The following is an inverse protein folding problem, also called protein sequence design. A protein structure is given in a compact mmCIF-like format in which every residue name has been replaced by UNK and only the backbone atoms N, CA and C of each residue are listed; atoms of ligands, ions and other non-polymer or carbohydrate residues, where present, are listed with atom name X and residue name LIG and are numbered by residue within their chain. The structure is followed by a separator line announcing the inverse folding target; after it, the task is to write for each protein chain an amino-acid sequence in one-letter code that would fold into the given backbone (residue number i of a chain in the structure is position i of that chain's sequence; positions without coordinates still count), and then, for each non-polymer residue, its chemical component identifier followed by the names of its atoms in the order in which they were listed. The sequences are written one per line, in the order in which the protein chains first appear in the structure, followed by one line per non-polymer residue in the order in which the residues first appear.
data_IF_582182981059
#
_entry.id   IF_582182981059
#
_cell.length_a   1.000
_cell.length_b   1.000
_cell.length_c   1.000
_cell.angle_alpha   90.00
_cell.angle_beta   90.00
_cell.angle_gamma   90.00
#
_symmetry.space_group_name_H-M   'P 1'
#
loop_
_entity.id
_entity.type
_entity.pdbx_description
1 polymer ?
#
# COMPACT_ATOMS: atom_id res chain seq x y z
N UNK A 1 -40.63 19.36 -26.05
CA UNK A 1 -38.97 18.93 -26.03
C UNK A 1 -38.25 19.20 -24.77
N UNK A 2 -37.86 17.96 -24.35
CA UNK A 2 -37.44 18.26 -23.08
C UNK A 2 -35.54 18.20 -23.11
N UNK A 3 -35.43 19.40 -23.01
CA UNK A 3 -34.16 19.69 -23.62
C UNK A 3 -33.02 19.57 -22.30
N UNK A 4 -32.50 18.29 -22.19
CA UNK A 4 -31.61 17.63 -21.45
C UNK A 4 -30.20 18.70 -21.58
N UNK A 5 -29.69 19.56 -20.70
CA UNK A 5 -28.83 20.46 -20.22
C UNK A 5 -28.10 19.50 -19.86
N UNK A 6 -26.74 19.44 -20.49
CA UNK A 6 -25.62 18.38 -20.00
C UNK A 6 -25.19 19.62 -18.63
N UNK A 7 -25.07 19.07 -17.71
CA UNK A 7 -24.75 19.64 -16.67
C UNK A 7 -22.73 20.07 -16.95
N UNK A 8 -22.33 20.59 -17.51
CA UNK A 8 -20.77 21.01 -17.52
C UNK A 8 -20.26 20.76 -16.35
N UNK A 9 -19.30 20.00 -16.23
CA UNK A 9 -18.49 19.58 -15.31
C UNK A 9 -17.94 21.36 -14.60
N UNK A 10 -18.39 21.82 -13.32
CA UNK A 10 -17.28 23.03 -12.89
C UNK A 10 -15.46 22.52 -13.21
N UNK A 11 -15.43 23.83 -13.02
CA UNK A 11 -13.81 23.98 -13.63
C UNK A 11 -13.11 23.24 -12.24
N UNK A 12 -12.43 22.74 -12.48
CA UNK A 12 -11.31 22.43 -11.30
C UNK A 12 -10.54 23.06 -10.71
N UNK A 13 -10.63 23.48 -9.48
CA UNK A 13 -10.00 24.39 -8.73
C UNK A 13 -8.17 23.97 -9.16
N UNK A 14 -7.64 25.01 -9.64
CA UNK A 14 -6.09 24.93 -9.73
C UNK A 14 -5.42 24.44 -8.58
N UNK A 15 -5.68 24.95 -7.40
CA UNK A 15 -5.38 24.66 -6.16
C UNK A 15 -5.61 23.53 -5.56
N UNK A 16 -6.37 22.83 -5.72
CA UNK A 16 -6.75 20.83 -5.78
C UNK A 16 -5.41 20.42 -5.69
N UNK A 17 -4.75 19.65 -4.37
CA UNK A 17 -3.92 18.51 -4.22
C UNK A 17 -4.05 17.82 -5.18
N UNK A 18 -3.50 16.91 -6.16
CA UNK A 18 -3.68 15.43 -6.83
C UNK A 18 -3.42 14.31 -5.71
N UNK A 19 -3.87 13.75 -5.91
CA UNK A 19 -3.82 12.05 -5.16
C UNK A 19 -2.65 11.06 -5.94
N UNK A 20 -2.32 10.86 -5.32
CA UNK A 20 -0.70 9.63 -5.94
C UNK A 20 -1.28 8.61 -4.73
N UNK A 21 -1.29 7.01 -5.33
CA UNK A 21 -2.39 5.83 -5.00
C UNK A 21 -1.26 4.58 -5.44
N UNK A 22 -0.63 4.16 -4.10
CA UNK A 22 0.02 3.24 -4.55
C UNK A 22 -0.79 2.03 -3.95
N UNK A 23 -1.55 0.91 -4.54
CA UNK A 23 -2.35 -0.02 -3.85
C UNK A 23 -1.96 -1.37 -3.95
N UNK A 24 -1.72 -1.99 -2.56
CA UNK A 24 -0.47 -3.12 -3.11
C UNK A 24 -1.80 -4.11 -2.10
N UNK A 25 -2.07 -5.57 -3.21
CA UNK A 25 -3.09 -6.32 -2.37
C UNK A 25 -2.47 -8.12 -2.84
N UNK A 26 -1.93 -8.63 -2.14
CA UNK A 26 -1.83 -10.30 -2.38
C UNK A 26 -2.41 -11.14 -1.54
N UNK A 27 -3.37 -11.80 -2.40
CA UNK A 27 -3.86 -13.04 -2.32
C UNK A 27 -3.80 -14.80 -2.80
N UNK A 28 -2.83 -14.52 -3.90
CA UNK A 28 -2.21 -15.20 -4.61
C UNK A 28 -0.67 -15.10 -4.46
N UNK A 29 0.11 -16.30 -3.96
CA UNK A 29 1.19 -16.51 -3.70
C UNK A 29 1.95 -17.81 -4.53
N UNK A 30 3.04 -17.67 -5.25
CA UNK A 30 4.18 -18.74 -5.46
C UNK A 30 3.96 -19.77 -4.71
N UNK A 31 3.79 -19.86 -3.50
CA UNK A 31 3.57 -20.46 -2.52
C UNK A 31 2.21 -20.48 -1.89
N UNK A 32 1.10 -21.64 -2.78
CA UNK A 32 -0.17 -21.32 -2.40
C UNK A 32 -0.22 -21.90 -0.73
N UNK A 33 0.42 -22.43 0.19
CA UNK A 33 0.06 -22.52 1.31
C UNK A 33 0.01 -21.04 2.35
N UNK A 34 -0.11 -20.04 1.40
CA UNK A 34 -0.36 -18.66 1.89
C UNK A 34 -1.24 -17.78 1.18
N UNK A 35 -1.83 -18.46 0.45
CA UNK A 35 -3.29 -17.90 -0.57
C UNK A 35 -3.91 -17.21 1.04
N UNK A 36 -4.37 -15.87 0.60
CA UNK A 36 -5.94 -14.82 0.83
C UNK A 36 -6.72 -14.96 0.02
N UNK A 37 -8.27 -14.33 0.48
CA UNK A 37 -9.43 -14.80 -0.10
C UNK A 37 -9.54 -13.38 -0.81
N UNK A 38 -8.59 -12.27 -0.24
CA UNK A 38 -9.30 -10.39 -0.08
C UNK A 38 -8.39 -9.74 -0.79
N UNK A 39 -7.23 -9.22 0.17
CA UNK A 39 -6.59 -8.73 -0.09
C UNK A 39 -6.36 -7.80 -1.64
N UNK A 40 -6.18 -8.67 -2.69
CA UNK A 40 -5.92 -8.21 -4.07
C UNK A 40 -7.53 -7.40 -4.41
N UNK A 41 -8.75 -7.80 -3.63
CA UNK A 41 -10.16 -7.01 -4.34
C UNK A 41 -10.12 -5.93 -3.17
N UNK A 42 -9.42 -5.98 -1.83
CA UNK A 42 -8.91 -4.33 -1.14
C UNK A 42 -8.20 -3.51 -2.20
N UNK A 43 -7.40 -4.09 -2.18
CA UNK A 43 -6.50 -3.53 -3.17
C UNK A 43 -7.19 -2.30 -4.32
N UNK A 44 -7.88 -3.32 -4.88
CA UNK A 44 -8.34 -2.51 -6.07
C UNK A 44 -10.30 -1.90 -5.52
N UNK A 45 -10.52 -2.07 -4.81
CA UNK A 45 -11.55 -1.60 -4.13
C UNK A 45 -10.78 0.09 -3.32
N UNK A 46 -10.05 0.52 -2.62
CA UNK A 46 -9.19 1.67 -2.52
C UNK A 46 -9.01 2.53 -3.54
N UNK A 47 -8.30 2.12 -4.62
CA UNK A 47 -7.89 2.48 -5.43
C UNK A 47 -8.90 3.11 -6.22
N UNK A 48 -10.19 2.19 -6.62
CA UNK A 48 -11.43 2.45 -7.31
C UNK A 48 -12.13 3.65 -6.10
N UNK A 49 -12.10 3.65 -5.14
CA UNK A 49 -12.73 4.63 -3.69
C UNK A 49 -12.04 5.90 -4.00
N UNK A 50 -10.92 5.83 -4.18
CA UNK A 50 -10.06 6.93 -4.14
C UNK A 50 -10.13 8.04 -5.88
N UNK A 51 -10.06 6.97 -6.94
CA UNK A 51 -10.19 7.77 -8.04
C UNK A 51 -11.27 8.25 -7.81
N UNK A 52 -12.30 7.75 -7.44
CA UNK A 52 -14.15 8.76 -7.51
C UNK A 52 -13.95 9.98 -6.75
N UNK A 53 -13.01 10.52 -6.23
CA UNK A 53 -12.70 11.66 -5.56
C UNK A 53 -11.80 12.68 -6.27
N UNK A 54 -12.06 12.12 -7.82
CA UNK A 54 -11.37 13.40 -8.55
C UNK A 54 -12.15 14.31 -9.43
N UNK A 55 -11.93 15.41 -9.26
CA UNK A 55 -12.68 16.87 -9.93
C UNK A 55 -13.64 16.64 -8.05
N UNK A 56 -13.52 16.10 -7.00
CA UNK A 56 -14.18 16.75 -6.06
C UNK A 56 -13.17 16.92 -4.89
N UNK A 57 -12.50 15.92 -4.42
CA UNK A 57 -11.59 16.32 -3.04
C UNK A 57 -10.00 16.56 -3.43
N UNK A 58 -9.67 15.62 -4.77
CA UNK A 58 -8.27 16.04 -5.75
C UNK A 58 -8.21 16.30 -6.63
N UNK A 59 -7.51 17.26 -7.44
CA UNK A 59 -7.45 17.73 -8.82
C UNK A 59 -7.88 16.30 -9.53
N UNK A 60 -6.46 16.01 -10.04
CA UNK A 60 -6.06 14.46 -10.61
C UNK A 60 -5.91 13.37 -9.37
N UNK A 61 -6.33 12.10 -9.52
CA UNK A 61 -6.18 10.61 -8.75
C UNK A 61 -5.35 9.88 -10.05
N UNK A 62 -3.92 9.83 -9.59
CA UNK A 62 -3.12 8.45 -10.33
C UNK A 62 -2.89 7.35 -9.16
N UNK A 63 -3.34 6.34 -9.81
CA UNK A 63 -3.32 4.97 -8.97
C UNK A 63 -2.16 4.29 -9.54
N UNK A 64 -1.38 3.64 -9.12
CA UNK A 64 -0.36 2.30 -9.17
C UNK A 64 -1.32 1.09 -8.55
N UNK A 65 -1.79 0.03 -9.23
CA UNK A 65 -2.00 -1.06 -8.48
C UNK A 65 -1.51 -2.52 -8.59
N UNK A 66 -0.88 -2.64 -7.83
CA UNK A 66 -0.25 -4.31 -7.68
C UNK A 66 -1.27 -5.76 -6.78
N UNK A 67 -1.11 -6.14 -7.80
CA UNK A 67 -2.19 -7.25 -7.34
C UNK A 67 -1.48 -8.59 -7.60
N UNK A 68 -1.15 -9.55 -6.45
CA UNK A 68 -1.09 -11.29 -6.48
C UNK A 68 -0.44 -11.54 -8.14
N UNK A 69 0.21 -12.10 -8.78
CA UNK A 69 1.45 -11.93 -9.70
C UNK A 69 2.09 -10.56 -10.00
N UNK A 70 1.32 -9.93 -9.86
CA UNK A 70 1.76 -8.65 -9.91
C UNK A 70 2.97 -7.59 -8.95
N UNK A 71 2.62 -8.39 -7.80
CA UNK A 71 2.84 -7.77 -6.48
C UNK A 71 4.25 -8.52 -5.79
N UNK A 72 4.95 -8.65 -6.69
CA UNK A 72 6.24 -8.80 -6.57
C UNK A 72 7.54 -7.73 -5.53
N UNK A 73 8.22 -8.48 -4.76
CA UNK A 73 9.26 -7.40 -4.14
C UNK A 73 9.47 -6.35 -4.60
N UNK A 74 10.06 -6.38 -6.04
CA UNK A 74 10.53 -5.23 -6.97
C UNK A 74 9.45 -4.15 -7.48
N UNK A 75 8.42 -5.11 -7.95
CA UNK A 75 7.16 -3.85 -8.51
C UNK A 75 6.81 -3.18 -7.45
N UNK A 76 6.96 -3.53 -5.91
CA UNK A 76 6.56 -2.67 -4.79
C UNK A 76 7.44 -1.72 -5.00
N UNK A 77 8.77 -2.08 -4.59
CA UNK A 77 9.98 -0.83 -4.72
C UNK A 77 10.00 -0.08 -5.78
N UNK A 78 9.66 -0.70 -7.07
CA UNK A 78 9.45 0.73 -8.22
C UNK A 78 8.18 1.20 -8.07
N UNK A 79 7.22 0.83 -6.95
CA UNK A 79 5.79 1.29 -7.15
C UNK A 79 6.42 2.70 -5.67
N UNK A 80 7.57 2.59 -4.91
CA UNK A 80 7.67 4.18 -4.27
C UNK A 80 8.89 4.59 -4.94
N UNK A 81 9.46 4.68 -5.75
CA UNK A 81 10.43 5.18 -6.67
C UNK A 81 9.47 5.69 -7.90
N UNK A 82 8.17 5.38 -8.08
CA UNK A 82 7.29 5.61 -8.76
C UNK A 82 6.99 7.70 -8.05
N UNK A 83 6.14 6.80 -6.67
CA UNK A 83 5.57 8.20 -5.95
C UNK A 83 6.82 8.90 -5.50
N UNK A 84 7.87 8.60 -5.22
CA UNK A 84 8.92 9.69 -4.97
C UNK A 84 8.91 10.76 -6.58
N UNK A 85 8.90 10.36 -7.58
CA UNK A 85 9.16 10.95 -8.46
C UNK A 85 8.35 12.02 -8.67
N UNK A 86 6.96 11.67 -8.99
CA UNK A 86 5.47 12.27 -9.00
C UNK A 86 5.04 13.13 -8.07
N UNK A 87 5.38 12.83 -7.05
CA UNK A 87 4.52 13.65 -5.36
C UNK A 87 5.45 14.93 -5.20
N UNK A 88 4.55 15.90 -5.14
CA UNK A 88 4.75 17.59 -5.08
C UNK A 88 4.56 17.84 -3.56
N UNK A 89 5.15 19.14 -3.14
CA UNK A 89 4.27 19.25 -1.99
C UNK A 89 3.32 19.97 -2.07
N UNK A 90 2.44 19.96 -2.62
CA UNK A 90 0.91 20.14 -2.97
C UNK A 90 -0.26 19.24 -3.12
N UNK A 91 0.97 17.81 -3.11
CA UNK A 91 0.38 16.64 -3.36
C UNK A 91 -0.35 16.15 -2.18
N UNK A 92 -1.16 14.85 -2.52
CA UNK A 92 -1.28 13.44 -1.19
C UNK A 92 -0.75 12.14 -1.68
N UNK A 93 0.24 11.71 -1.53
CA UNK A 93 -0.10 10.33 -1.23
C UNK A 93 -0.18 9.48 -0.71
N UNK A 94 -0.83 8.29 -0.97
CA UNK A 94 -1.53 7.40 -0.30
C UNK A 94 -1.07 5.90 -0.47
N UNK A 95 -0.51 5.47 0.43
CA UNK A 95 -0.16 4.07 0.44
C UNK A 95 -0.60 3.22 0.91
N UNK A 96 -1.55 1.93 0.13
CA UNK A 96 -2.07 1.03 1.16
C UNK A 96 -1.50 -0.42 0.42
N UNK A 97 -1.60 -1.19 1.56
CA UNK A 97 -1.19 -2.85 1.56
C UNK A 97 -1.74 -3.03 2.23
N UNK A 98 -2.16 -4.34 1.74
CA UNK A 98 -3.19 -5.82 2.15
C UNK A 98 -2.74 -7.02 1.81
N UNK A 99 -2.19 -7.89 2.88
CA UNK A 99 -1.85 -9.38 2.70
C UNK A 99 -1.26 -9.71 4.23
N UNK A 100 -0.10 -10.76 3.74
CA UNK A 100 0.51 -11.35 4.84
C UNK A 100 1.51 -10.49 5.30
N UNK A 101 2.04 -10.73 6.47
CA UNK A 101 2.97 -9.93 7.41
C UNK A 101 3.97 -10.96 8.25
N UNK A 102 5.12 -11.04 8.21
CA UNK A 102 5.49 -11.33 9.45
C UNK A 102 6.99 -10.62 9.95
N UNK A 103 7.64 -11.39 10.76
CA UNK A 103 8.75 -10.59 11.59
C UNK A 103 10.27 -11.41 11.64
N UNK A 104 11.19 -11.10 11.70
CA UNK A 104 12.53 -11.58 11.67
C UNK A 104 12.94 -12.09 12.88
N UNK A 105 13.51 -12.77 13.18
CA UNK A 105 13.98 -13.00 14.43
C UNK A 105 14.68 -11.96 15.67
N UNK A 106 15.03 -10.75 14.85
CA UNK A 106 15.32 -9.58 14.94
C UNK A 106 14.40 -8.58 15.15
N UNK A 107 13.23 -8.61 15.35
CA UNK A 107 11.91 -7.87 15.43
C UNK A 107 11.69 -7.38 14.03
N UNK A 108 12.01 -7.00 13.02
CA UNK A 108 11.88 -6.77 12.11
C UNK A 108 10.71 -6.86 11.16
N UNK A 109 9.83 -6.06 10.91
CA UNK A 109 8.31 -6.30 10.18
C UNK A 109 8.85 -6.21 9.09
N UNK A 110 8.23 -7.35 8.54
CA UNK A 110 7.81 -7.55 6.75
C UNK A 110 6.71 -7.88 6.08
N UNK A 111 6.42 -7.08 4.74
CA UNK A 111 5.16 -7.17 3.87
C UNK A 111 6.00 -8.29 2.95
N UNK A 112 5.08 -9.38 3.27
CA UNK A 112 5.12 -10.36 2.04
C UNK A 112 4.44 -10.55 0.70
N UNK A 113 5.07 -10.29 -0.33
CA UNK A 113 4.96 -10.16 -2.10
C UNK A 113 4.29 -11.61 -2.27
N UNK A 114 4.08 -11.60 -3.68
CA UNK A 114 3.74 -12.34 -4.15
C UNK A 114 4.90 -13.71 -4.13
N UNK A 115 6.64 -13.61 -4.41
CA UNK A 115 7.48 -14.32 -4.87
C UNK A 115 7.87 -14.29 -3.63
N UNK A 116 7.02 -14.23 -2.54
CA UNK A 116 7.87 -14.11 -0.94
C UNK A 116 8.77 -16.00 -0.84
N UNK A 117 9.68 -15.76 -0.37
CA UNK A 117 10.78 -16.97 0.30
C UNK A 117 10.18 -16.64 1.38
N UNK A 118 9.65 -17.47 2.65
CA UNK A 118 9.45 -17.06 3.58
C UNK A 118 10.93 -18.09 5.07
N UNK A 119 11.76 -18.76 4.45
CA UNK A 119 13.09 -18.96 5.06
C UNK A 119 14.14 -17.77 4.70
N UNK A 120 13.78 -16.86 3.80
CA UNK A 120 14.72 -15.47 3.31
C UNK A 120 14.05 -14.54 3.07
N UNK A 121 12.97 -14.18 4.21
CA UNK A 121 12.54 -12.90 3.91
C UNK A 121 13.39 -11.42 4.20
N UNK A 122 14.29 -11.20 4.71
CA UNK A 122 15.39 -10.22 4.40
C UNK A 122 15.58 -10.07 2.43
N UNK A 123 15.29 -11.01 1.87
CA UNK A 123 16.27 -11.20 0.48
C UNK A 123 14.86 -10.43 -0.31
N UNK A 124 13.77 -11.34 -0.22
CA UNK A 124 12.47 -11.33 -1.02
C UNK A 124 10.89 -11.06 -0.32
N UNK A 125 11.13 -10.64 0.80
CA UNK A 125 10.24 -9.67 1.62
C UNK A 125 10.63 -8.22 1.59
N UNK A 126 9.49 -7.43 1.15
CA UNK A 126 9.73 -5.88 1.49
C UNK A 126 9.55 -5.21 3.49
N UNK A 127 10.67 -4.95 3.97
CA UNK A 127 11.03 -4.69 5.12
C UNK A 127 10.22 -3.40 5.37
N UNK A 128 9.39 -3.28 6.48
CA UNK A 128 8.37 -2.08 6.70
C UNK A 128 9.60 -0.88 7.08
N UNK A 129 10.62 -1.13 7.27
CA UNK A 129 11.12 0.19 7.40
C UNK A 129 11.09 1.18 5.91
N UNK A 130 11.44 0.38 4.65
CA UNK A 130 11.45 0.99 3.46
C UNK A 130 10.02 1.95 3.03
N UNK A 131 8.99 1.19 3.51
CA UNK A 131 7.90 2.09 3.55
C UNK A 131 7.90 3.04 4.49
N UNK A 132 8.54 3.48 5.24
CA UNK A 132 8.48 4.49 6.58
C UNK A 132 9.95 5.49 5.48
N UNK A 133 10.65 4.96 5.25
CA UNK A 133 11.85 5.66 4.63
C UNK A 133 11.28 6.38 3.97
N UNK A 134 10.45 5.97 2.48
CA UNK A 134 10.23 6.28 1.52
C UNK A 134 9.10 7.45 1.82
N UNK A 135 8.07 7.66 2.83
CA UNK A 135 7.14 8.56 3.11
C UNK A 135 7.70 9.27 3.67
N UNK A 136 8.07 9.44 4.62
CA UNK A 136 9.43 10.30 4.98
C UNK A 136 10.23 11.56 4.40
N UNK A 137 10.55 10.59 3.52
CA UNK A 137 11.11 11.46 2.18
C UNK A 137 10.22 12.18 1.20
N UNK A 138 8.95 11.98 1.15
CA UNK A 138 8.66 12.51 0.50
C UNK A 138 7.76 14.12 1.00
N UNK A 139 7.73 15.12 0.08
CA UNK A 139 7.76 16.71 0.26
C UNK A 139 6.29 16.80 0.55
N UNK A 140 5.08 15.99 0.12
CA UNK A 140 3.56 16.30 0.48
C UNK A 140 3.19 15.66 1.70
N UNK A 141 2.00 15.34 1.72
CA UNK A 141 1.03 14.43 2.54
C UNK A 141 0.95 12.91 2.40
N UNK A 142 1.61 12.56 3.27
CA UNK A 142 1.76 11.48 3.43
C UNK A 142 0.82 9.84 3.67
N UNK A 143 -0.14 9.30 3.78
CA UNK A 143 -1.49 8.54 4.49
C UNK A 143 -0.63 6.77 4.19
N UNK A 144 -0.36 6.07 5.08
CA UNK A 144 -0.19 4.56 4.95
C UNK A 144 -1.31 3.81 5.61
N UNK A 145 -1.90 3.45 4.91
CA UNK A 145 -3.24 2.58 5.62
C UNK A 145 -2.25 0.98 5.23
N UNK A 146 -2.28 0.17 6.17
CA UNK A 146 -1.74 -1.74 6.31
C UNK A 146 -3.17 -2.37 6.56
N UNK A 147 -3.56 -3.24 5.91
CA UNK A 147 -4.30 -4.39 6.68
C UNK A 147 -3.49 -5.39 6.46
N UNK A 148 -2.84 -5.70 7.29
CA UNK A 148 -1.97 -7.13 7.42
C UNK A 148 -2.30 -7.88 8.66
N UNK A 149 -2.57 -9.16 8.27
CA UNK A 149 -2.84 -9.79 9.33
C UNK A 149 -1.38 -10.66 9.76
N UNK A 150 -0.72 -11.06 11.47
CA UNK A 150 0.05 -11.49 11.74
C UNK A 150 -0.11 -12.64 11.33
N UNK A 151 0.63 -13.59 10.10
CA UNK A 151 0.65 -14.85 9.85
C UNK A 151 2.17 -15.68 10.93
N UNK A 152 1.72 -15.84 11.87
CA UNK A 152 2.36 -16.08 13.43
C UNK A 152 3.05 -17.84 12.95
N UNK A 153 3.27 -18.51 11.71
CA UNK A 153 3.68 -19.60 11.44
C UNK A 153 4.29 -19.83 9.91
N UNK A 154 4.22 -18.68 9.52
CA UNK A 154 4.95 -19.19 7.76
C UNK A 154 6.47 -19.66 7.79
N UNK A 155 6.94 -19.41 8.92
CA UNK A 155 8.46 -19.74 9.04
C UNK A 155 8.65 -20.83 10.15
N UNK A 156 7.56 -21.86 10.32
CA UNK A 156 7.65 -22.96 11.03
C UNK A 156 8.02 -22.84 12.59
N UNK A 157 9.00 -21.54 13.14
CA UNK A 157 9.39 -21.43 14.12
C UNK A 157 8.41 -20.79 15.30
N UNK A 158 8.51 -22.54 16.22
CA UNK A 158 7.80 -22.95 17.84
C UNK A 158 8.21 -21.63 18.48
N UNK A 159 7.97 -20.82 18.68
CA UNK A 159 8.82 -19.35 19.69
C UNK A 159 7.77 -18.36 19.25
N UNK A 160 6.53 -18.50 20.37
CA UNK A 160 5.84 -17.20 20.43
C UNK A 160 6.79 -16.35 21.43
N UNK A 161 7.07 -15.09 20.97
CA UNK A 161 7.16 -13.81 22.14
C UNK A 161 6.98 -12.46 21.43
N UNK A 162 5.88 -12.17 21.99
CA UNK A 162 6.22 -10.43 22.08
C UNK A 162 6.02 -9.87 20.57
N UNK A 163 4.96 -10.21 20.36
CA UNK A 163 3.94 -8.93 19.73
C UNK A 163 4.23 -7.17 19.74
N UNK A 164 4.79 -7.14 18.20
CA UNK A 164 5.01 -5.83 18.06
C UNK A 164 3.68 -5.66 17.47
N UNK A 165 2.27 -4.94 18.72
CA UNK A 165 1.21 -4.76 17.76
C UNK A 165 1.41 -3.75 16.27
N UNK A 166 0.64 -4.15 15.33
CA UNK A 166 0.42 -3.02 14.52
C UNK A 166 0.23 -1.54 14.67
N UNK A 167 -0.79 -1.61 15.53
CA UNK A 167 -0.92 -0.63 16.27
C UNK A 167 -0.45 0.10 17.07
N UNK A 168 1.11 -0.24 17.26
CA UNK A 168 2.06 0.21 18.06
C UNK A 168 2.89 1.17 16.88
N UNK A 169 3.32 0.26 16.00
CA UNK A 169 4.22 0.63 14.59
C UNK A 169 3.67 1.65 14.29
N UNK A 170 2.17 1.65 14.21
CA UNK A 170 1.47 2.94 13.47
C UNK A 170 1.53 4.10 14.35
N UNK A 171 1.42 3.88 15.56
CA UNK A 171 1.75 4.95 16.64
C UNK A 171 2.88 5.77 17.10
N UNK A 172 4.07 5.16 16.55
CA UNK A 172 5.30 5.56 16.36
C UNK A 172 5.21 6.10 14.84
N UNK A 173 4.52 5.93 13.63
CA UNK A 173 4.27 6.72 12.48
C UNK A 173 4.02 8.35 12.95
N UNK A 174 3.32 8.53 14.03
CA UNK A 174 2.30 9.68 14.13
C UNK A 174 3.16 10.53 14.66
N UNK A 175 4.24 9.99 15.39
CA UNK A 175 4.96 11.41 16.30
C UNK A 175 6.03 12.11 15.28
#
# INVERSE_FOLDING_TARGET
VITLSSRQAAPVDPFMPNLYVLSVGVSDYENNDLDLRFAHADAEGIARAFKSQQGRLFGEVKSRVLTNEEATKGEILDGFDWIEREVTQKDVALVFVSGHGDNDNRGNYYFLPHDVNPDKLRRTAVVFRDFNEMLEGLPGKTVLMVDTCKSGNVTGSRRTKAIADPTRALMELIR
#
